data_IF_896608066700
#
_entry.id   IF_896608066700
#
_cell.length_a   1.000
_cell.length_b   1.000
_cell.length_c   1.000
_cell.angle_alpha   90.00
_cell.angle_beta   90.00
_cell.angle_gamma   90.00
#
_symmetry.space_group_name_H-M   'P 1'
#
loop_
_entity.id
_entity.type
_entity.pdbx_description
1 polymer ?
#
# COMPACT_ATOMS: atom_id res chain seq x y z
N UNK A 1 -19.23 34.30 -1.03
CA UNK A 1 -20.01 34.68 0.00
C UNK A 1 -21.03 35.99 -0.50
N UNK A 2 -20.91 36.87 -0.53
CA UNK A 2 -21.51 38.33 -0.97
C UNK A 2 -22.86 37.89 -1.72
N UNK A 3 -23.04 37.36 -2.94
CA UNK A 3 -23.62 36.93 -4.28
C UNK A 3 -24.72 35.89 -3.09
N UNK A 4 -24.05 35.36 -2.18
CA UNK A 4 -24.94 33.74 -1.65
C UNK A 4 -25.32 34.48 -0.51
N UNK A 5 -24.88 35.34 0.35
CA UNK A 5 -25.80 36.58 1.55
C UNK A 5 -27.16 37.39 1.11
N UNK A 6 -26.99 37.89 -0.19
CA UNK A 6 -27.84 38.91 -1.11
C UNK A 6 -29.02 38.34 -1.61
N UNK A 7 -28.52 36.66 -2.22
CA UNK A 7 -29.45 36.05 -3.03
C UNK A 7 -30.01 35.14 -2.31
N UNK A 8 -29.70 34.19 -1.46
CA UNK A 8 -30.00 33.25 -0.21
C UNK A 8 -30.37 33.42 1.23
N UNK A 9 -29.74 34.41 1.60
CA UNK A 9 -29.51 35.35 3.24
C UNK A 9 -29.22 34.41 4.01
N UNK A 10 -27.56 33.74 3.59
CA UNK A 10 -27.28 32.77 3.91
C UNK A 10 -25.86 32.02 3.63
N UNK A 11 -24.58 32.03 4.88
CA UNK A 11 -23.29 31.76 4.24
C UNK A 11 -23.77 30.50 2.98
N UNK A 12 -22.51 30.26 1.92
CA UNK A 12 -22.90 29.37 1.17
C UNK A 12 -22.04 28.01 1.89
N UNK A 13 -20.83 28.31 2.65
CA UNK A 13 -19.99 27.12 3.74
C UNK A 13 -19.58 27.89 4.68
N UNK A 14 -19.45 26.51 5.35
CA UNK A 14 -18.84 27.01 6.84
C UNK A 14 -17.39 26.63 6.63
N UNK A 15 -16.60 26.45 5.76
CA UNK A 15 -14.88 25.99 6.37
C UNK A 15 -14.11 26.80 4.86
N UNK A 16 -12.96 27.43 5.13
CA UNK A 16 -12.49 27.89 4.00
C UNK A 16 -11.21 27.37 3.97
N UNK A 17 -10.66 26.52 3.37
CA UNK A 17 -9.32 26.02 3.08
C UNK A 17 -8.26 26.69 2.52
N UNK A 18 -7.10 27.30 2.94
CA UNK A 18 -5.79 28.46 2.32
C UNK A 18 -4.95 27.36 1.86
N UNK A 19 -4.48 26.93 0.51
CA UNK A 19 -3.78 26.06 0.23
C UNK A 19 -2.59 27.10 -0.94
N UNK A 20 -1.78 26.86 -0.70
CA UNK A 20 -0.59 27.31 -0.85
C UNK A 20 -0.32 27.39 -2.54
N UNK A 21 0.54 28.50 -3.20
CA UNK A 21 0.85 28.48 -4.34
C UNK A 21 1.78 27.63 -4.75
N UNK A 22 1.38 26.99 -6.39
CA UNK A 22 2.55 26.11 -7.29
C UNK A 22 2.91 27.01 -7.90
N UNK A 23 4.47 27.19 -7.57
CA UNK A 23 6.44 27.49 -7.70
C UNK A 23 6.96 27.13 -8.85
N UNK A 24 7.26 27.15 -9.79
CA UNK A 24 8.44 26.52 -10.50
C UNK A 24 9.59 26.02 -9.45
N UNK A 25 10.49 25.25 -10.21
CA UNK A 25 11.50 24.26 -9.61
C UNK A 25 12.94 25.30 -9.13
N UNK A 26 12.59 26.50 -9.14
CA UNK A 26 13.22 27.64 -8.55
C UNK A 26 12.81 28.43 -7.35
N UNK A 27 11.24 27.97 -7.24
CA UNK A 27 10.51 28.49 -5.99
C UNK A 27 10.12 30.16 -6.96
N UNK A 28 9.72 30.50 -7.88
CA UNK A 28 9.48 31.73 -8.53
C UNK A 28 8.16 31.71 -9.04
N UNK A 29 7.28 32.45 -8.43
CA UNK A 29 5.87 32.44 -8.61
C UNK A 29 5.47 32.53 -10.11
N UNK A 30 4.89 30.97 -11.17
CA UNK A 30 4.54 31.29 -12.42
C UNK A 30 4.22 32.19 -12.85
N UNK A 31 4.54 33.13 -13.85
CA UNK A 31 3.62 34.07 -14.45
C UNK A 31 4.07 33.92 -15.87
N UNK A 32 2.96 34.46 -17.22
CA UNK A 32 3.27 34.62 -18.74
C UNK A 32 4.39 35.27 -18.91
N UNK A 33 4.31 36.61 -17.81
CA UNK A 33 5.73 37.38 -18.64
C UNK A 33 7.24 36.59 -17.93
N UNK A 34 7.14 36.18 -17.44
CA UNK A 34 8.18 34.96 -17.46
C UNK A 34 8.30 33.71 -17.66
N UNK A 35 7.37 33.34 -18.86
CA UNK A 35 7.16 32.57 -19.69
C UNK A 35 7.85 30.99 -18.57
N UNK A 36 7.81 30.91 -17.52
CA UNK A 36 7.96 30.13 -16.49
C UNK A 36 6.43 29.21 -16.09
N UNK A 37 5.39 29.27 -16.67
CA UNK A 37 4.07 28.56 -16.88
C UNK A 37 4.04 27.06 -16.94
N UNK A 38 3.75 26.21 -16.30
CA UNK A 38 3.49 25.06 -16.71
C UNK A 38 1.75 24.69 -17.25
N UNK A 39 1.67 24.09 -18.49
CA UNK A 39 0.27 23.99 -19.21
C UNK A 39 -0.31 22.32 -18.28
N UNK A 40 -1.24 22.33 -17.28
CA UNK A 40 -1.68 20.87 -16.91
C UNK A 40 -2.19 19.99 -17.90
N UNK A 41 -2.60 20.87 -19.16
CA UNK A 41 -2.60 19.49 -20.40
C UNK A 41 -1.64 18.98 -20.57
N UNK A 42 -0.49 19.63 -21.32
CA UNK A 42 0.96 19.08 -21.32
C UNK A 42 1.20 17.98 -20.32
N UNK A 43 0.97 18.57 -19.17
CA UNK A 43 1.55 17.64 -18.27
C UNK A 43 0.39 16.02 -18.43
N UNK A 44 -1.15 16.39 -18.14
CA UNK A 44 -1.71 15.08 -18.60
C UNK A 44 -1.76 14.36 -19.90
N UNK A 45 -1.39 15.25 -20.93
CA UNK A 45 -0.93 14.39 -22.69
C UNK A 45 0.21 13.72 -22.01
N UNK A 46 1.28 13.92 -21.03
CA UNK A 46 2.39 12.67 -20.47
C UNK A 46 2.40 12.30 -20.04
N UNK A 47 1.91 12.64 -18.95
CA UNK A 47 1.77 11.66 -17.54
C UNK A 47 0.47 11.16 -17.15
N UNK A 48 -0.65 11.66 -17.86
CA UNK A 48 -2.05 11.20 -17.36
C UNK A 48 -2.32 12.35 -15.98
N UNK A 49 -3.94 12.64 -15.84
CA UNK A 49 -4.21 13.51 -14.73
C UNK A 49 -4.75 13.17 -13.69
N UNK A 50 -4.39 11.58 -13.61
CA UNK A 50 -4.29 11.36 -11.92
C UNK A 50 -2.55 11.27 -11.37
N UNK A 51 -1.68 11.93 -12.36
CA UNK A 51 -0.44 11.75 -11.61
C UNK A 51 -0.12 13.21 -11.32
N UNK A 52 -1.04 14.04 -12.25
CA UNK A 52 -1.09 15.51 -11.84
C UNK A 52 -1.54 16.05 -10.40
N UNK A 53 -2.87 15.07 -10.67
CA UNK A 53 -3.75 15.37 -9.17
C UNK A 53 -2.99 14.81 -8.46
N UNK A 54 -2.39 13.74 -8.10
CA UNK A 54 -1.82 13.26 -7.34
C UNK A 54 -0.26 13.85 -6.36
N UNK A 55 0.57 14.19 -7.69
CA UNK A 55 1.48 15.21 -7.39
C UNK A 55 1.20 16.79 -6.56
N UNK A 56 0.05 17.29 -7.14
CA UNK A 56 -0.26 18.98 -6.65
C UNK A 56 -0.89 18.23 -4.84
N UNK A 57 -1.15 17.23 -4.95
CA UNK A 57 -1.62 16.90 -2.88
C UNK A 57 -0.26 16.36 -2.43
N UNK A 58 0.43 15.60 -3.12
CA UNK A 58 1.70 14.73 -2.47
C UNK A 58 2.78 15.60 -1.63
N UNK A 59 2.80 15.57 -0.24
CA UNK A 59 4.11 16.51 0.43
C UNK A 59 3.46 17.65 -0.01
N UNK A 60 2.25 18.27 0.13
CA UNK A 60 1.64 19.82 0.82
C UNK A 60 1.24 19.68 2.01
N UNK A 61 1.41 21.26 2.56
CA UNK A 61 1.19 21.07 3.63
C UNK A 61 0.00 22.17 3.51
N UNK A 62 -1.45 22.56 4.09
CA UNK A 62 -1.92 23.80 4.22
C UNK A 62 -1.28 25.13 4.16
N UNK A 63 -1.01 25.85 3.50
CA UNK A 63 -0.62 27.26 3.48
C UNK A 63 0.81 27.57 3.18
N UNK A 64 1.52 26.18 3.05
CA UNK A 64 2.78 26.15 2.16
C UNK A 64 2.53 26.04 0.69
N UNK A 65 3.78 26.98 0.16
CA UNK A 65 4.06 27.14 -1.20
C UNK A 65 4.63 25.54 -1.67
N UNK A 66 4.31 25.12 -2.60
CA UNK A 66 4.95 24.29 -3.58
C UNK A 66 5.71 24.69 -4.63
N UNK A 67 6.82 23.91 -4.71
CA UNK A 67 7.36 23.47 -5.97
C UNK A 67 7.12 22.12 -6.95
N UNK A 68 6.73 22.63 -8.23
CA UNK A 68 6.50 21.88 -9.62
C UNK A 68 8.12 21.36 -9.87
N UNK A 69 8.19 20.04 -9.41
CA UNK A 69 9.37 19.23 -10.14
C UNK A 69 8.64 18.35 -11.22
N UNK A 70 8.78 17.66 -12.32
CA UNK A 70 8.87 16.46 -13.63
C UNK A 70 8.97 15.32 -12.32
N UNK A 71 9.87 15.51 -11.80
CA UNK A 71 10.25 14.17 -11.73
C UNK A 71 9.25 13.29 -10.83
N UNK A 72 8.71 14.39 -9.93
CA UNK A 72 7.31 14.28 -9.01
C UNK A 72 6.40 13.79 -9.79
N UNK A 73 5.78 14.33 -10.63
CA UNK A 73 4.87 14.09 -11.20
C UNK A 73 5.36 12.45 -11.85
N UNK A 74 6.46 12.02 -12.28
CA UNK A 74 6.90 10.90 -13.38
C UNK A 74 6.94 9.76 -11.98
N UNK A 75 7.08 10.11 -10.75
CA UNK A 75 6.96 9.05 -9.13
C UNK A 75 5.32 9.23 -9.01
N UNK A 76 4.44 9.95 -9.40
CA UNK A 76 3.09 9.85 -9.33
C UNK A 76 2.70 8.86 -10.08
N UNK A 77 2.76 9.03 -11.22
CA UNK A 77 2.81 8.04 -12.71
C UNK A 77 3.28 6.50 -12.21
N UNK A 78 4.93 6.48 -11.84
CA UNK A 78 4.72 5.46 -10.91
C UNK A 78 4.41 4.51 -10.38
N UNK A 79 3.60 5.42 -8.94
CA UNK A 79 2.72 5.02 -8.30
C UNK A 79 1.86 4.48 -8.91
N UNK A 80 1.16 4.84 -9.87
CA UNK A 80 -0.28 4.24 -10.26
C UNK A 80 -0.04 3.64 -11.45
N UNK A 81 1.14 2.87 -11.92
CA UNK A 81 1.48 1.83 -12.59
C UNK A 81 1.56 0.95 -11.61
N UNK A 82 2.39 0.64 -10.46
CA UNK A 82 2.57 0.46 -9.39
C UNK A 82 0.85 -0.59 -8.70
N UNK A 83 0.15 0.10 -8.74
CA UNK A 83 -1.21 0.00 -8.29
C UNK A 83 -1.87 -1.00 -9.70
N UNK A 84 -1.94 -0.54 -10.33
CA UNK A 84 -2.38 -0.74 -11.64
C UNK A 84 -1.92 -2.22 -11.70
N UNK A 85 -0.36 -3.03 -11.75
CA UNK A 85 0.48 -3.90 -12.35
C UNK A 85 0.13 -4.81 -10.89
N UNK A 86 -0.27 -4.76 -9.48
CA UNK A 86 -0.84 -5.29 -8.21
C UNK A 86 -2.50 -5.33 -8.62
N UNK A 87 -2.89 -5.07 -9.42
CA UNK A 87 -4.29 -5.12 -9.69
C UNK A 87 -4.54 -6.47 -10.63
N UNK A 88 -3.56 -6.26 -11.54
CA UNK A 88 -3.30 -7.53 -12.74
C UNK A 88 -2.78 -8.28 -12.06
N UNK A 89 -1.98 -8.10 -11.53
CA UNK A 89 -2.16 -9.66 -10.79
C UNK A 89 -2.76 -10.52 -9.73
N UNK A 90 -3.56 -9.54 -9.42
CA UNK A 90 -4.99 -10.16 -8.14
C UNK A 90 -5.57 -10.95 -9.42
N UNK A 91 -5.94 -10.12 -10.54
CA UNK A 91 -6.74 -10.63 -11.22
C UNK A 91 -6.31 -11.82 -12.21
N UNK A 92 -5.18 -11.91 -12.26
CA UNK A 92 -4.75 -13.15 -12.79
C UNK A 92 -4.89 -14.61 -12.15
N UNK A 93 -4.85 -14.40 -11.00
CA UNK A 93 -4.87 -15.48 -9.78
C UNK A 93 -6.53 -15.30 -9.72
N UNK A 94 -7.44 -14.97 -10.26
CA UNK A 94 -8.92 -15.42 -9.77
C UNK A 94 -9.49 -14.74 -11.31
N UNK A 95 -9.30 -15.32 -12.64
CA UNK A 95 -9.57 -14.85 -13.82
C UNK A 95 -11.23 -15.00 -13.90
N UNK A 96 -11.66 -15.64 -13.30
CA UNK A 96 -13.20 -15.81 -13.18
C UNK A 96 -14.02 -14.98 -12.42
N UNK A 97 -13.22 -14.14 -11.29
CA UNK A 97 -14.01 -13.45 -10.74
C UNK A 97 -14.96 -14.27 -9.80
N UNK A 98 -14.12 -15.52 -9.46
CA UNK A 98 -14.77 -16.45 -8.53
C UNK A 98 -15.09 -16.13 -7.08
N UNK A 99 -14.41 -15.42 -6.51
CA UNK A 99 -14.07 -14.78 -5.35
C UNK A 99 -14.37 -13.51 -5.07
N UNK A 100 -15.29 -13.10 -4.25
CA UNK A 100 -15.98 -11.90 -4.36
C UNK A 100 -15.43 -11.47 -2.67
N UNK A 101 -14.87 -10.06 -2.99
CA UNK A 101 -14.38 -9.52 -1.61
C UNK A 101 -15.61 -9.36 -0.20
N UNK A 102 -16.89 -9.45 -0.73
CA UNK A 102 -18.44 -9.53 -0.49
C UNK A 102 -18.50 -10.50 0.35
N UNK A 103 -17.70 -12.11 -0.30
CA UNK A 103 -17.94 -13.17 0.29
C UNK A 103 -17.66 -13.32 1.74
N UNK A 104 -18.66 -14.19 2.35
CA UNK A 104 -18.02 -14.22 3.90
C UNK A 104 -16.45 -14.50 4.25
N UNK A 105 -16.12 -13.83 5.46
CA UNK A 105 -14.32 -14.38 5.59
C UNK A 105 -14.25 -15.47 5.73
N UNK A 106 -13.18 -15.94 4.81
CA UNK A 106 -13.02 -17.07 5.31
C UNK A 106 -12.49 -17.67 6.98
N UNK A 107 -12.09 -19.15 7.21
CA UNK A 107 -12.03 -18.87 8.52
C UNK A 107 -10.24 -19.61 8.42
N UNK A 108 -9.93 -19.89 7.64
CA UNK A 108 -8.54 -20.59 7.37
C UNK A 108 -7.65 -19.10 6.91
N UNK A 109 -7.83 -17.86 7.54
CA UNK A 109 -7.19 -16.50 7.24
C UNK A 109 -5.64 -16.84 8.15
N UNK A 110 -4.82 -17.35 7.58
CA UNK A 110 -3.35 -16.88 8.35
C UNK A 110 -2.57 -15.34 8.79
N UNK A 111 -1.71 -15.77 9.44
CA UNK A 111 -1.01 -14.30 9.82
C UNK A 111 -1.09 -13.22 9.17
N UNK A 112 -0.11 -13.80 7.79
CA UNK A 112 -0.20 -12.63 6.91
C UNK A 112 -1.63 -12.20 6.60
N UNK A 113 -2.74 -12.71 6.18
CA UNK A 113 -4.08 -12.27 5.68
C UNK A 113 -4.55 -11.21 6.73
N UNK A 114 -4.01 -11.86 8.28
CA UNK A 114 -4.87 -11.27 9.59
C UNK A 114 -3.98 -9.62 9.70
N UNK A 115 -2.74 -9.91 9.23
CA UNK A 115 -1.68 -8.65 9.43
C UNK A 115 -1.61 -7.52 8.47
N UNK A 116 -2.03 -7.75 7.35
CA UNK A 116 -2.49 -6.73 6.16
C UNK A 116 -3.94 -6.28 6.93
N UNK A 117 -4.83 -7.12 6.96
CA UNK A 117 -6.56 -6.84 6.88
C UNK A 117 -6.16 -5.66 8.49
N UNK A 118 -5.50 -5.79 9.47
CA UNK A 118 -5.61 -5.52 10.76
C UNK A 118 -4.38 -3.62 10.44
N UNK A 119 -3.66 -3.94 9.24
CA UNK A 119 -2.62 -2.40 8.55
C UNK A 119 -3.86 -2.18 7.95
N UNK A 120 -4.52 -2.34 7.03
CA UNK A 120 -5.61 -1.67 6.54
C UNK A 120 -6.44 -0.90 7.46
N UNK A 121 -7.57 -1.63 7.82
CA UNK A 121 -8.16 -0.85 9.28
C UNK A 121 -7.59 0.29 10.06
N UNK A 122 -5.94 -0.12 10.66
CA UNK A 122 -5.97 1.12 10.98
C UNK A 122 -5.44 2.36 9.99
N UNK A 123 -4.76 2.22 8.62
CA UNK A 123 -5.20 3.11 7.21
C UNK A 123 -6.65 3.87 7.20
N UNK A 124 -7.53 2.68 6.91
CA UNK A 124 -9.05 3.25 7.32
C UNK A 124 -9.22 4.51 7.94
N UNK A 125 -9.06 4.45 9.58
CA UNK A 125 -8.70 5.17 10.60
C UNK A 125 -8.50 6.48 10.54
N UNK A 126 -6.82 6.24 10.35
CA UNK A 126 -5.79 7.22 9.85
C UNK A 126 -6.27 8.25 8.75
N UNK A 127 -6.50 7.81 8.00
CA UNK A 127 -6.73 8.92 6.68
C UNK A 127 -7.96 9.43 6.45
N UNK A 128 -9.08 8.69 7.66
CA UNK A 128 -10.44 9.23 7.19
C UNK A 128 -10.02 10.87 8.41
N UNK A 129 -9.39 10.58 9.57
CA UNK A 129 -9.05 11.16 10.53
C UNK A 129 -8.37 12.71 10.15
N UNK A 130 -7.11 12.24 9.02
CA UNK A 130 -6.56 13.26 8.69
C UNK A 130 -7.41 13.83 7.65
N UNK A 131 -8.52 13.45 6.75
CA UNK A 131 -9.20 13.77 5.50
C UNK A 131 -9.91 15.01 6.16
N UNK A 132 -10.56 14.41 7.25
CA UNK A 132 -11.48 15.26 8.67
C UNK A 132 -10.78 16.17 9.36
N UNK A 133 -9.51 16.47 8.96
CA UNK A 133 -8.77 17.46 9.41
C UNK A 133 -8.04 18.50 8.38
N UNK A 134 -8.42 18.12 6.95
CA UNK A 134 -8.55 18.82 5.96
C UNK A 134 -6.58 18.57 5.81
N UNK A 135 -5.83 17.53 6.68
CA UNK A 135 -4.63 17.27 6.74
C UNK A 135 -4.10 15.93 5.18
N UNK A 136 -4.90 16.73 4.16
CA UNK A 136 -4.75 15.81 2.55
C UNK A 136 -3.34 15.37 2.39
N UNK A 137 -2.45 16.20 2.59
CA UNK A 137 -1.00 15.39 2.38
C UNK A 137 -0.64 14.51 3.03
N UNK A 138 -0.99 14.17 4.51
CA UNK A 138 -0.70 13.23 5.22
C UNK A 138 -1.44 12.06 5.29
N UNK A 139 -2.91 12.05 5.07
CA UNK A 139 -3.49 11.27 4.52
C UNK A 139 -3.17 10.37 2.98
N UNK A 140 -2.81 10.65 2.04
CA UNK A 140 -2.27 10.79 0.79
C UNK A 140 -1.28 9.78 1.48
N UNK A 141 0.30 10.45 1.77
CA UNK A 141 1.73 9.76 1.92
C UNK A 141 1.36 8.38 2.97
N UNK A 142 0.31 8.59 3.81
CA UNK A 142 -0.10 7.18 4.68
C UNK A 142 -0.42 6.46 3.37
N UNK A 143 -1.30 6.51 3.04
CA UNK A 143 -2.13 5.44 1.88
C UNK A 143 -1.19 5.27 0.80
N UNK A 144 0.01 6.03 0.41
CA UNK A 144 1.30 5.32 -0.17
C UNK A 144 1.61 4.41 0.31
N UNK A 145 2.44 4.80 1.36
CA UNK A 145 3.57 3.77 2.10
C UNK A 145 2.80 2.30 2.18
N UNK A 146 1.51 2.66 2.79
CA UNK A 146 0.90 1.65 2.98
C UNK A 146 0.50 0.33 1.45
N UNK A 147 0.22 1.38 0.66
CA UNK A 147 0.03 0.38 -0.79
C UNK A 147 1.49 -0.28 -1.30
N UNK A 148 2.48 1.16 -1.80
CA UNK A 148 3.37 0.87 -2.02
C UNK A 148 4.48 -0.79 -1.24
N UNK A 149 4.88 -0.24 0.13
CA UNK A 149 5.50 -0.95 0.96
C UNK A 149 4.99 -2.10 1.50
N UNK A 150 3.87 -2.14 2.53
CA UNK A 150 2.87 -2.88 2.87
C UNK A 150 1.78 -3.89 2.45
N UNK A 151 0.99 -3.42 1.29
CA UNK A 151 0.99 -4.20 -0.15
C UNK A 151 1.57 -5.46 -0.60
N UNK A 152 2.30 -4.32 -1.62
CA UNK A 152 2.78 -4.54 -3.08
C UNK A 152 4.11 -5.41 -2.51
N UNK A 153 5.22 -4.53 -1.54
CA UNK A 153 6.12 -5.46 -1.47
C UNK A 153 6.46 -6.53 -0.41
N UNK A 154 5.73 -6.53 0.44
CA UNK A 154 5.37 -7.12 1.41
C UNK A 154 4.55 -7.88 1.12
N UNK A 155 3.09 -7.72 1.18
CA UNK A 155 1.73 -8.74 1.43
C UNK A 155 1.38 -9.77 -0.08
N UNK A 156 2.04 -9.20 -0.84
CA UNK A 156 1.55 -9.81 -2.18
C UNK A 156 2.59 -11.09 -2.65
N UNK A 157 4.20 -10.58 -1.98
CA UNK A 157 5.13 -11.56 -1.95
C UNK A 157 4.85 -12.65 -0.96
N UNK A 158 4.45 -12.56 0.01
CA UNK A 158 3.94 -13.45 0.80
C UNK A 158 3.45 -14.20 0.65
N UNK A 159 1.98 -14.32 -0.35
CA UNK A 159 1.31 -15.00 -0.73
C UNK A 159 1.38 -15.45 -1.68
N UNK A 160 2.45 -15.43 -2.38
CA UNK A 160 2.83 -15.58 -3.60
C UNK A 160 3.34 -17.20 -3.90
N UNK A 161 4.04 -17.89 -2.34
CA UNK A 161 3.52 -19.66 -2.95
C UNK A 161 2.60 -20.08 -2.40
N UNK A 162 1.74 -19.16 -1.95
CA UNK A 162 0.36 -20.51 -1.49
C UNK A 162 -0.27 -20.17 -3.14
N UNK A 163 -0.59 -18.91 -3.48
CA UNK A 163 -1.33 -18.61 -5.16
C UNK A 163 -0.89 -19.56 -6.26
N UNK A 164 0.39 -19.89 -6.15
CA UNK A 164 0.94 -20.71 -6.88
C UNK A 164 1.09 -22.44 -6.53
N UNK A 165 0.77 -22.56 -5.56
CA UNK A 165 0.32 -24.06 -5.64
C UNK A 165 -1.22 -24.19 -5.01
N UNK A 166 -1.56 -25.06 -6.07
CA UNK A 166 -3.28 -25.47 -6.27
C UNK A 166 -3.87 -26.25 -5.41
N UNK A 167 -2.52 -27.06 -4.24
CA UNK A 167 -2.92 -27.58 -3.12
C UNK A 167 -3.06 -27.58 -1.78
N UNK A 168 -2.71 -25.92 -2.34
CA UNK A 168 -2.67 -25.08 -0.97
C UNK A 168 -4.39 -24.43 -0.52
N UNK A 169 -5.11 -25.11 0.70
CA UNK A 169 -6.43 -24.72 1.12
C UNK A 169 -6.03 -23.42 1.65
N UNK A 170 -5.49 -22.97 1.53
CA UNK A 170 -5.62 -20.83 2.08
C UNK A 170 -5.45 -20.42 0.95
N UNK A 171 -5.15 -20.79 -0.09
CA UNK A 171 -5.53 -19.99 -1.47
C UNK A 171 -6.35 -18.99 -1.43
N UNK A 172 -7.88 -19.95 -1.41
CA UNK A 172 -8.67 -18.79 -1.30
C UNK A 172 -9.29 -18.13 -0.24
N UNK A 173 -8.46 -18.31 0.42
CA UNK A 173 -8.56 -16.66 1.83
C UNK A 173 -7.51 -15.69 1.21
N UNK A 174 -6.29 -15.84 0.59
CA UNK A 174 -5.19 -15.60 -0.15
C UNK A 174 -6.26 -14.16 -0.91
N UNK A 175 -6.82 -14.58 -2.40
CA UNK A 175 -7.27 -14.36 -2.98
C UNK A 175 -8.31 -12.95 -2.52
N UNK A 176 -9.40 -13.60 -1.62
CA UNK A 176 -10.03 -12.91 -0.64
C UNK A 176 -9.67 -11.67 -0.16
N UNK A 177 -8.56 -11.86 0.73
CA UNK A 177 -7.91 -10.62 1.28
C UNK A 177 -7.05 -9.61 0.70
N UNK A 178 -6.30 -10.24 -0.77
CA UNK A 178 -6.04 -9.52 -2.01
C UNK A 178 -6.96 -8.55 -2.25
N UNK A 179 -8.23 -8.89 -2.60
CA UNK A 179 -9.53 -8.26 -2.93
C UNK A 179 -9.91 -7.42 -2.29
N UNK A 180 -9.91 -7.85 -1.17
CA UNK A 180 -10.70 -6.67 0.18
C UNK A 180 -9.72 -6.06 0.33
N UNK A 181 -8.59 -5.89 0.64
CA UNK A 181 -7.60 -4.98 0.70
C UNK A 181 -7.44 -4.17 -0.45
N UNK A 182 -7.32 -4.42 -1.68
CA UNK A 182 -7.42 -3.66 -2.95
C UNK A 182 -8.59 -2.42 -2.94
N UNK A 183 -9.71 -2.97 -2.95
CA UNK A 183 -10.86 -2.47 -3.08
C UNK A 183 -10.95 -1.36 -2.20
N UNK A 184 -10.72 -1.51 -0.39
CA UNK A 184 -10.86 -0.65 0.18
C UNK A 184 -9.17 0.53 0.05
N UNK A 185 -8.40 0.13 -0.36
CA UNK A 185 -7.44 0.93 -1.13
C UNK A 185 -7.79 1.41 -2.42
N UNK A 186 -8.55 0.91 -2.60
CA UNK A 186 -8.79 2.02 -4.24
C UNK A 186 -9.97 3.06 -3.07
N UNK A 187 -10.87 2.98 -2.80
CA UNK A 187 -12.00 3.69 -2.20
C UNK A 187 -11.28 4.92 -1.62
N UNK A 188 -10.06 4.64 -0.93
CA UNK A 188 -9.63 5.58 0.03
C UNK A 188 -8.58 6.35 -0.78
N UNK A 189 -8.32 6.06 -2.19
CA UNK A 189 -7.60 6.60 -3.22
C UNK A 189 -7.75 7.70 -3.88
N UNK A 190 -9.27 7.17 -3.97
CA UNK A 190 -10.11 7.51 -5.13
C UNK A 190 -10.22 9.14 -5.75
N UNK A 191 -10.49 9.69 -4.16
CA UNK A 191 -10.30 11.17 -4.16
C UNK A 191 -9.45 11.88 -4.82
N UNK A 192 -8.17 10.98 -5.04
CA UNK A 192 -6.56 11.64 -5.29
C UNK A 192 -6.55 10.78 -6.95
N UNK A 193 -6.84 10.11 -6.99
CA UNK A 193 -6.82 9.18 -8.41
C UNK A 193 -7.91 8.69 -8.84
N UNK A 194 -8.99 9.55 -9.50
CA UNK A 194 -10.13 9.34 -9.55
C UNK A 194 -10.15 8.48 -10.85
N UNK A 195 -9.77 8.40 -12.15
CA UNK A 195 -9.53 7.60 -13.32
C UNK A 195 -9.04 6.05 -13.18
N UNK A 196 -7.82 6.09 -12.21
CA UNK A 196 -7.52 4.32 -12.66
C UNK A 196 -8.12 3.58 -11.23
N UNK A 197 -8.55 4.51 -10.30
CA UNK A 197 -9.17 3.66 -9.20
C UNK A 197 -10.15 3.31 -9.64
N UNK A 198 -11.35 4.24 -10.32
CA UNK A 198 -12.54 3.77 -11.05
C UNK A 198 -12.53 2.55 -12.06
N UNK A 199 -11.35 2.33 -13.03
CA UNK A 199 -10.91 1.26 -13.46
C UNK A 199 -10.46 0.54 -13.34
N UNK A 200 -9.69 0.21 -12.04
CA UNK A 200 -9.82 -1.13 -11.37
C UNK A 200 -10.55 -1.44 -10.94
N UNK A 201 -11.62 -0.75 -10.16
CA UNK A 201 -12.48 -1.45 -9.09
C UNK A 201 -14.09 -2.01 -10.44
N UNK A 202 -14.27 -1.17 -11.26
CA UNK A 202 -15.27 -1.76 -12.08
C UNK A 202 -14.35 -3.64 -13.07
N UNK A 203 -12.98 -3.33 -12.63
CA UNK A 203 -12.89 -4.45 -13.42
C UNK A 203 -12.68 -5.77 -12.52
N UNK A 204 -12.09 -5.30 -11.47
CA UNK A 204 -12.15 -6.13 -9.85
C UNK A 204 -12.97 -6.95 -9.38
N UNK A 205 -14.29 -6.38 -9.36
CA UNK A 205 -15.64 -6.36 -8.75
C UNK A 205 -16.62 -6.00 -9.65
N UNK A 206 -18.08 -6.89 -9.89
CA UNK A 206 -19.35 -6.65 -10.53
C UNK A 206 -20.36 -6.45 -9.82
N UNK A 207 -20.56 -5.98 -8.42
CA UNK A 207 -21.43 -5.98 -7.69
C UNK A 207 -21.90 -4.69 -7.43
N UNK A 208 -21.04 -3.54 -7.87
CA UNK A 208 -21.36 -1.96 -7.79
C UNK A 208 -20.97 -0.99 -9.36
N UNK A 209 -21.73 -0.69 -9.73
CA UNK A 209 -21.98 0.52 -11.02
C UNK A 209 -20.37 1.12 -11.24
N UNK A 210 -20.03 1.60 -10.11
CA UNK A 210 -18.87 2.40 -9.64
C UNK A 210 -18.33 2.53 -8.30
N UNK A 211 -17.07 2.79 -8.30
CA UNK A 211 -16.64 3.52 -7.06
C UNK A 211 -17.15 4.61 -6.31
N UNK A 212 -17.18 5.45 -7.22
CA UNK A 212 -18.32 6.97 -6.88
C UNK A 212 -19.27 6.39 -5.79
N UNK A 213 -20.09 5.75 -6.44
CA UNK A 213 -21.71 5.32 -5.45
C UNK A 213 -21.09 4.36 -4.26
N UNK A 214 -19.77 3.95 -4.67
CA UNK A 214 -19.76 2.63 -3.00
C UNK A 214 -19.32 3.37 -1.85
N UNK A 215 -19.38 2.77 -0.78
CA UNK A 215 -19.44 3.23 0.69
C UNK A 215 -18.04 3.30 1.20
N UNK A 216 -17.89 4.52 1.58
CA UNK A 216 -16.40 4.71 2.02
C UNK A 216 -16.12 3.19 3.04
N UNK A 217 -15.13 3.27 3.26
CA UNK A 217 -14.31 2.26 4.45
C UNK A 217 -14.45 2.58 5.88
N UNK A 218 -14.94 1.89 6.53
CA UNK A 218 -15.08 1.99 8.03
C UNK A 218 -14.29 1.57 8.98
N UNK A 219 -13.87 1.56 9.86
CA UNK A 219 -12.97 0.84 10.68
C UNK A 219 -13.84 -0.07 12.10
N UNK A 220 -13.18 -1.10 11.70
CA UNK A 220 -14.06 -2.27 12.24
C UNK A 220 -13.02 -3.11 13.41
N UNK A 221 -13.23 -3.08 14.79
CA UNK A 221 -12.96 -3.30 16.20
C UNK A 221 -11.83 -4.69 15.57
N UNK A 222 -13.10 -5.40 15.21
CA UNK A 222 -12.90 -7.31 14.34
C UNK A 222 -12.10 -7.46 13.75
N UNK A 223 -11.50 -6.30 13.10
CA UNK A 223 -10.18 -6.67 12.03
C UNK A 223 -8.83 -5.71 13.02
N UNK A 224 -8.96 -6.05 14.14
CA UNK A 224 -7.29 -5.59 14.52
C UNK A 224 -6.91 -7.17 15.23
N UNK A 225 -5.56 -7.39 14.81
CA UNK A 225 -4.89 -8.27 15.43
C UNK A 225 -4.02 -8.14 15.46
N UNK A 226 -3.52 -7.24 16.94
CA UNK A 226 -2.34 -6.90 17.30
C UNK A 226 -1.46 -8.06 17.27
N UNK A 227 -1.53 -9.34 17.53
CA UNK A 227 -0.20 -10.20 17.48
C UNK A 227 0.15 -10.95 16.29
N UNK A 228 -0.77 -10.76 15.31
CA UNK A 228 -0.05 -11.34 14.24
C UNK A 228 0.56 -10.46 13.31
N UNK A 229 0.39 -8.89 13.71
CA UNK A 229 0.92 -7.59 13.38
C UNK A 229 2.46 -7.74 14.06
N UNK A 230 2.43 -8.05 15.35
CA UNK A 230 4.04 -8.20 16.10
C UNK A 230 4.24 -9.43 15.39
N UNK A 231 4.31 -10.43 15.48
CA UNK A 231 4.33 -11.48 14.47
C UNK A 231 5.17 -11.26 12.95
N UNK A 232 4.08 -10.49 12.27
CA UNK A 232 4.83 -10.42 10.79
C UNK A 232 5.73 -9.37 11.11
N UNK A 233 5.55 -7.97 11.66
CA UNK A 233 6.74 -7.96 11.82
C UNK A 233 8.11 -8.06 12.51
N UNK A 234 8.24 -8.83 13.49
CA UNK A 234 8.93 -9.82 13.53
C UNK A 234 9.67 -10.72 12.53
N UNK A 235 9.24 -11.05 11.47
CA UNK A 235 9.62 -11.79 10.59
C UNK A 235 10.14 -10.73 9.16
N UNK A 236 9.36 -9.73 8.95
CA UNK A 236 9.88 -8.44 8.58
C UNK A 236 11.33 -7.95 9.06
N UNK A 237 11.54 -7.77 10.02
CA UNK A 237 13.01 -7.63 10.87
C UNK A 237 13.77 -8.26 10.55
N UNK A 238 13.65 -9.82 10.37
CA UNK A 238 14.71 -10.57 10.50
C UNK A 238 14.95 -11.04 8.92
N UNK A 239 13.67 -10.65 7.96
CA UNK A 239 14.23 -10.67 6.79
C UNK A 239 15.09 -9.43 6.09
N UNK A 240 14.84 -8.37 6.84
CA UNK A 240 15.83 -7.01 6.32
C UNK A 240 16.54 -7.12 7.36
N UNK A 241 17.41 -8.07 8.16
CA UNK A 241 18.82 -8.18 8.51
C UNK A 241 19.41 -9.11 7.92
N UNK A 242 18.99 -9.96 7.24
CA UNK A 242 19.98 -11.21 6.24
C UNK A 242 19.78 -10.34 5.20
N UNK A 243 18.85 -10.11 4.78
CA UNK A 243 19.01 -8.84 3.30
C UNK A 243 20.35 -7.65 3.28
N UNK A 244 20.04 -7.28 4.63
CA UNK A 244 20.92 -6.00 4.79
C UNK A 244 22.72 -7.03 4.72
N UNK A 245 22.80 -7.80 5.73
CA UNK A 245 23.72 -8.57 6.07
C UNK A 245 24.23 -9.61 4.74
N UNK A 246 23.52 -10.04 3.63
CA UNK A 246 23.95 -10.10 2.41
C UNK A 246 24.50 -9.24 1.39
N UNK A 247 23.69 -8.01 1.49
CA UNK A 247 24.56 -6.77 0.72
C UNK A 247 25.62 -6.45 1.34
N UNK A 248 26.39 -6.13 2.49
CA UNK A 248 27.33 -6.03 2.96
C UNK A 248 28.30 -6.72 3.02
N UNK A 249 28.07 -8.21 2.69
CA UNK A 249 29.10 -9.38 2.08
C UNK A 249 28.76 -9.60 0.50
N UNK A 250 28.43 -8.93 -0.03
CA UNK A 250 28.09 -8.39 -1.68
C UNK A 250 27.20 -10.15 -2.15
N UNK A 251 26.43 -10.50 -1.53
CA UNK A 251 25.86 -11.91 -1.69
C UNK A 251 24.95 -11.70 -2.92
N UNK A 252 24.88 -11.95 -4.20
CA UNK A 252 23.94 -11.84 -5.17
C UNK A 252 22.61 -12.59 -4.54
N UNK A 253 21.32 -12.12 -4.81
CA UNK A 253 19.86 -12.60 -4.57
C UNK A 253 19.78 -13.78 -4.74
N UNK A 254 20.49 -14.32 -6.40
CA UNK A 254 20.23 -15.55 -6.79
C UNK A 254 21.04 -16.61 -5.95
N UNK A 255 22.05 -16.29 -5.70
CA UNK A 255 22.97 -17.31 -4.40
C UNK A 255 22.50 -17.64 -3.09
N UNK A 256 21.15 -18.35 -2.87
CA UNK A 256 20.51 -19.18 -1.70
C UNK A 256 21.72 -19.79 -0.66
N UNK A 257 21.54 -19.19 0.70
CA UNK A 257 21.81 -19.68 1.44
C UNK A 257 21.11 -20.60 3.03
N UNK A 258 21.85 -21.22 3.57
CA UNK A 258 21.43 -21.88 4.64
C UNK A 258 20.69 -20.55 6.09
N UNK A 259 19.60 -20.65 6.14
CA UNK A 259 19.32 -19.70 7.22
C UNK A 259 19.34 -20.63 8.69
N UNK A 260 19.89 -20.27 9.60
CA UNK A 260 19.35 -20.73 11.20
C UNK A 260 18.68 -19.69 11.71
N UNK A 261 17.85 -20.14 12.50
CA UNK A 261 17.16 -18.84 13.81
C UNK A 261 17.08 -19.83 14.61
N UNK A 262 17.91 -19.33 15.53
CA UNK A 262 18.35 -19.88 17.08
C UNK A 262 17.76 -19.12 17.86
N UNK A 263 16.49 -19.65 18.69
CA UNK A 263 15.65 -18.81 19.92
C UNK A 263 15.51 -19.92 20.64
N UNK A 264 15.39 -19.98 22.09
CA UNK A 264 15.11 -20.26 23.11
C UNK A 264 13.53 -20.29 23.47
N UNK A 265 12.43 -19.13 22.68
CA UNK A 265 11.55 -18.63 22.81
C UNK A 265 10.56 -19.65 21.85
N UNK A 266 9.31 -20.30 22.50
CA UNK A 266 8.36 -21.06 22.17
C UNK A 266 7.51 -20.17 21.18
N UNK A 267 7.22 -19.32 21.53
CA UNK A 267 6.37 -18.06 20.86
C UNK A 267 7.58 -17.28 19.48
N UNK A 268 8.38 -17.21 19.52
CA UNK A 268 9.15 -17.17 18.26
C UNK A 268 9.37 -18.42 17.56
N UNK A 269 9.96 -19.27 18.21
CA UNK A 269 10.06 -20.19 17.24
C UNK A 269 8.66 -20.43 16.15
N UNK A 270 7.42 -20.49 17.09
CA UNK A 270 5.95 -20.53 16.04
C UNK A 270 5.71 -19.55 14.98
N UNK A 271 5.94 -17.98 15.68
CA UNK A 271 5.77 -17.41 14.52
C UNK A 271 6.78 -17.45 13.27
N UNK A 272 8.36 -17.73 13.42
CA UNK A 272 8.61 -18.53 12.55
C UNK A 272 8.35 -19.96 11.44
N UNK A 273 8.20 -20.87 12.33
CA UNK A 273 7.58 -21.79 11.95
C UNK A 273 6.36 -21.59 11.20
N UNK A 274 5.22 -20.75 11.62
CA UNK A 274 4.09 -20.69 10.50
C UNK A 274 4.26 -19.88 9.65
N UNK A 275 5.91 -19.06 9.49
CA UNK A 275 6.21 -18.47 8.08
C UNK A 275 6.63 -18.75 7.28
N UNK A 276 7.12 -20.08 7.58
CA UNK A 276 8.08 -20.88 6.68
C UNK A 276 8.14 -20.43 4.92
N UNK A 277 6.77 -20.69 4.71
CA UNK A 277 6.37 -20.47 3.37
C UNK A 277 7.10 -19.70 2.38
N UNK A 278 6.54 -18.76 2.89
CA UNK A 278 7.33 -17.28 2.75
C UNK A 278 8.64 -16.47 3.15
N UNK A 279 8.83 -16.92 4.00
CA UNK A 279 10.19 -16.51 4.98
C UNK A 279 11.29 -16.68 4.65
N UNK A 280 11.76 -17.99 4.17
CA UNK A 280 12.66 -18.43 3.06
C UNK A 280 12.87 -18.22 1.80
N UNK A 281 11.53 -17.51 0.88
CA UNK A 281 11.84 -16.79 -0.20
C UNK A 281 12.23 -15.77 -0.53
N UNK A 282 11.28 -14.49 0.86
CA UNK A 282 11.98 -12.95 0.90
C UNK A 282 13.24 -13.18 2.01
N UNK A 283 13.85 -14.31 2.02
CA UNK A 283 15.44 -13.93 2.83
C UNK A 283 15.97 -14.96 2.11
N UNK A 284 15.65 -14.95 0.59
CA UNK A 284 16.95 -15.43 -0.67
C UNK A 284 17.66 -16.91 0.27
N UNK A 285 16.24 -17.65 1.18
CA UNK A 285 17.16 -19.17 1.56
C UNK A 285 16.96 -20.09 0.50
N UNK A 286 17.71 -21.27 1.08
CA UNK A 286 17.88 -22.34 0.31
C UNK A 286 17.17 -23.52 1.30
N UNK A 287 17.43 -22.93 2.37
CA UNK A 287 16.77 -23.95 3.90
C UNK A 287 16.29 -22.94 5.18
N UNK A 288 15.59 -22.89 5.94
CA UNK A 288 15.30 -22.38 6.91
C UNK A 288 15.41 -23.28 7.95
N UNK A 289 16.17 -22.98 9.11
CA UNK A 289 16.00 -24.15 10.20
C UNK A 289 15.80 -23.14 11.40
N UNK A 290 14.78 -23.66 12.16
CA UNK A 290 14.31 -23.63 13.35
C UNK A 290 14.89 -24.02 15.01
N UNK A 291 16.00 -23.60 15.86
CA UNK A 291 16.16 -24.33 16.74
C UNK A 291 16.63 -23.88 17.94
N UNK A 292 16.86 -23.93 19.35
CA UNK A 292 16.78 -23.98 20.38
C UNK A 292 18.25 -23.12 20.73
N UNK A 293 19.45 -23.95 20.04
CA UNK A 293 20.54 -23.62 20.28
C UNK A 293 21.39 -23.82 19.31
N UNK A 294 22.91 -23.09 19.24
CA UNK A 294 23.66 -23.05 18.37
C UNK A 294 24.67 -24.57 17.18
N UNK A 295 23.48 -25.75 17.74
CA UNK A 295 23.64 -26.87 17.58
C UNK A 295 24.51 -27.25 16.54
N UNK A 296 25.09 -27.15 15.77
CA UNK A 296 25.30 -28.23 14.53
C UNK A 296 25.30 -27.21 13.45
N UNK A 297 25.58 -25.53 13.90
CA UNK A 297 26.05 -24.65 12.91
C UNK A 297 27.10 -24.61 12.37
N UNK A 298 27.74 -23.91 11.36
CA UNK A 298 28.46 -24.32 10.89
C UNK A 298 29.80 -22.99 11.35
N UNK A 299 30.84 -23.47 11.31
CA UNK A 299 32.11 -22.65 12.02
C UNK A 299 31.89 -21.01 11.65
N UNK A 300 32.09 -21.28 10.17
CA UNK A 300 31.84 -19.78 9.01
C UNK A 300 30.54 -19.40 8.85
N UNK A 301 29.38 -19.68 9.48
CA UNK A 301 28.14 -19.01 9.63
C UNK A 301 28.13 -17.53 9.69
N UNK A 302 27.68 -16.61 9.43
CA UNK A 302 27.85 -15.00 9.42
C UNK A 302 26.35 -14.95 10.49
N UNK A 303 26.35 -13.79 11.23
CA UNK A 303 25.06 -13.35 11.77
C UNK A 303 25.26 -12.18 12.67
#
# INVERSE_FOLDING_TARGET
VFSAMEQMGEVPFKTVLIHGLVRDDQGRKMSKSLGNGIDPLEVIDKYGADALRYTLITGNAPGNDMRFYWSRVEASRNFANKVWNASRFIMMNDPDNKIKATDERPANLTDADKWILSKMNGLIKEVTDNMEKYELGIAVAKLNDFIWEEFCDWYIEMVKPRLYNDADETKTAAIWTLKTVLIDALKLLHPYMPFITEEIFCNIQDEEESIMISSWPVYDETNNFAAEEKAIETIKEAVRNIRNLRADMNVAPSRKALVYVVTASEDVKNIFNNSLGFFGTLAYASEVKVQADKAGIPEDAVS
#
